data_IF_507024150747
#
_entry.id   IF_507024150747
#
_cell.length_a   1.000
_cell.length_b   1.000
_cell.length_c   1.000
_cell.angle_alpha   90.00
_cell.angle_beta   90.00
_cell.angle_gamma   90.00
#
_symmetry.space_group_name_H-M   'P 1'
#
loop_
_entity.id
_entity.type
_entity.pdbx_description
1 polymer ?
#
# COMPACT_ATOMS: atom_id res chain seq x y z
N UNK A 1 -4.01 0.27 28.23
CA UNK A 1 -3.06 1.11 27.15
C UNK A 1 -2.96 -0.32 26.18
N UNK A 2 -2.39 -1.50 26.38
CA UNK A 2 -2.59 -3.03 25.59
C UNK A 2 -3.70 -3.16 24.89
N UNK A 3 -4.75 -2.94 25.26
CA UNK A 3 -6.20 -2.98 23.82
C UNK A 3 -5.67 -2.45 23.14
N UNK A 4 -5.72 -1.26 22.78
CA UNK A 4 -5.51 -0.27 21.69
C UNK A 4 -4.38 -0.55 20.84
N UNK A 5 -3.00 -1.07 21.56
CA UNK A 5 -2.67 -1.46 20.69
C UNK A 5 -2.37 -2.60 20.03
N UNK A 6 -3.15 -3.55 20.58
CA UNK A 6 -3.10 -5.02 19.95
C UNK A 6 -4.07 -4.72 19.34
N UNK A 7 -5.50 -3.84 19.11
CA UNK A 7 -6.45 -3.25 18.14
C UNK A 7 -5.67 -2.77 16.73
N UNK A 8 -4.66 -1.77 17.32
CA UNK A 8 -3.87 -1.34 15.81
C UNK A 8 -3.00 -1.90 15.33
N UNK A 9 -2.84 -2.70 15.96
CA UNK A 9 -1.66 -3.69 15.50
C UNK A 9 -2.25 -4.92 14.26
N UNK A 10 -3.55 -4.87 14.81
CA UNK A 10 -4.37 -5.95 14.32
C UNK A 10 -5.28 -5.69 12.68
N UNK A 11 -5.38 -4.07 13.11
CA UNK A 11 -6.26 -3.51 11.82
C UNK A 11 -4.82 -2.60 10.68
N UNK A 12 -3.38 -3.05 11.17
CA UNK A 12 -2.18 -2.66 10.88
C UNK A 12 -2.34 -4.15 9.69
N UNK A 13 -1.85 -5.18 9.94
CA UNK A 13 -2.12 -6.40 9.70
C UNK A 13 -3.16 -6.64 8.92
N UNK A 14 -4.45 -6.20 9.01
CA UNK A 14 -5.83 -6.46 8.13
C UNK A 14 -5.16 -5.65 6.84
N UNK A 15 -5.31 -4.10 7.01
CA UNK A 15 -4.35 -3.45 5.94
C UNK A 15 -3.60 -3.61 5.14
N UNK A 16 -2.61 -4.43 5.33
CA UNK A 16 -1.44 -4.85 4.88
C UNK A 16 -1.68 -6.33 4.28
N UNK A 17 -2.73 -7.04 4.37
CA UNK A 17 -3.18 -8.00 4.06
C UNK A 17 -4.05 -7.35 2.73
N UNK A 18 -5.38 -6.71 2.96
CA UNK A 18 -6.22 -6.52 2.59
C UNK A 18 -5.84 -5.48 1.28
N UNK A 19 -5.33 -4.91 0.85
CA UNK A 19 -4.67 -3.79 0.49
C UNK A 19 -4.23 -4.62 -0.90
N UNK A 20 -2.98 -5.38 -0.99
CA UNK A 20 -2.57 -5.88 -2.02
C UNK A 20 -3.37 -6.78 -2.60
N UNK A 21 -4.31 -7.63 -2.08
CA UNK A 21 -4.92 -8.54 -2.60
C UNK A 21 -6.27 -7.37 -3.69
N UNK A 22 -6.65 -6.47 -2.92
CA UNK A 22 -7.78 -5.55 -4.10
C UNK A 22 -7.19 -4.87 -5.17
N UNK A 23 -5.97 -4.36 -4.82
CA UNK A 23 -4.71 -3.79 -5.85
C UNK A 23 -4.62 -4.89 -6.73
N UNK A 24 -4.34 -6.16 -6.46
CA UNK A 24 -4.12 -7.36 -7.55
C UNK A 24 -5.31 -7.39 -8.29
N UNK A 25 -6.70 -7.62 -7.66
CA UNK A 25 -7.87 -8.06 -8.25
C UNK A 25 -8.50 -6.69 -8.96
N UNK A 26 -8.29 -5.40 -8.47
CA UNK A 26 -8.51 -4.19 -9.26
C UNK A 26 -7.31 -4.46 -10.71
N UNK A 27 -6.25 -4.51 -10.75
CA UNK A 27 -5.11 -4.60 -11.68
C UNK A 27 -5.44 -5.56 -12.88
N UNK A 28 -5.74 -7.20 -12.40
CA UNK A 28 -6.44 -7.91 -13.11
C UNK A 28 -7.55 -7.86 -13.48
N UNK A 29 -8.80 -6.97 -13.21
CA UNK A 29 -10.15 -6.46 -13.61
C UNK A 29 -9.51 -5.83 -14.93
N UNK A 30 -8.60 -4.62 -14.46
CA UNK A 30 -8.50 -3.16 -15.72
C UNK A 30 -7.57 -4.44 -17.10
N UNK A 31 -6.69 -4.90 -16.45
CA UNK A 31 -5.70 -5.50 -17.72
C UNK A 31 -6.61 -6.41 -18.35
N UNK A 32 -7.90 -7.28 -17.67
CA UNK A 32 -8.91 -7.87 -18.36
C UNK A 32 -9.88 -7.39 -19.25
N UNK A 33 -9.68 -6.24 -19.22
CA UNK A 33 -10.81 -5.34 -20.54
C UNK A 33 -9.87 -4.76 -21.34
N UNK A 34 -9.95 -5.52 -23.14
CA UNK A 34 -9.92 -5.03 -23.53
C UNK A 34 -9.75 -3.52 -24.19
N UNK A 35 -10.96 -3.12 -23.71
CA UNK A 35 -11.23 -1.75 -24.52
C UNK A 35 -10.63 -0.41 -23.60
N UNK A 36 -10.33 -0.70 -22.30
CA UNK A 36 -9.49 0.68 -21.76
C UNK A 36 -7.91 0.76 -22.38
N UNK A 37 -7.72 1.69 -22.24
CA UNK A 37 -6.52 2.47 -22.46
C UNK A 37 -5.70 1.92 -21.49
N UNK A 38 -4.70 1.18 -22.21
CA UNK A 38 -3.55 0.62 -20.77
C UNK A 38 -2.65 1.57 -20.52
N UNK A 39 -2.62 1.61 -19.09
CA UNK A 39 -2.00 2.72 -18.27
C UNK A 39 -1.05 2.67 -18.03
N UNK A 40 -0.22 4.10 -17.81
CA UNK A 40 1.37 4.31 -18.44
C UNK A 40 1.87 3.73 -17.47
N UNK A 41 3.54 3.10 -18.15
CA UNK A 41 4.04 2.69 -17.29
C UNK A 41 4.67 3.25 -16.16
N UNK A 42 4.51 4.71 -15.91
CA UNK A 42 4.81 5.06 -14.74
C UNK A 42 3.64 4.71 -13.69
N UNK A 43 2.44 4.57 -14.44
CA UNK A 43 0.95 4.39 -13.25
C UNK A 43 1.35 2.99 -12.75
N UNK A 44 1.32 2.41 -13.66
CA UNK A 44 1.37 0.80 -13.07
C UNK A 44 2.92 0.39 -12.45
N UNK A 45 4.40 1.18 -12.24
CA UNK A 45 5.22 1.22 -11.59
C UNK A 45 4.72 1.48 -10.25
N UNK A 46 4.25 2.77 -9.54
CA UNK A 46 3.46 3.14 -8.68
C UNK A 46 3.03 2.09 -8.14
N UNK A 47 1.66 1.51 -8.58
CA UNK A 47 0.68 0.62 -8.46
C UNK A 47 1.85 -0.74 -7.63
N UNK A 48 2.94 -1.14 -8.57
CA UNK A 48 3.70 -2.32 -7.93
C UNK A 48 4.17 -1.82 -6.36
N UNK A 49 4.87 -0.24 -6.41
CA UNK A 49 5.47 0.12 -5.62
C UNK A 49 4.40 0.42 -4.27
N UNK A 50 3.37 0.46 -4.77
CA UNK A 50 2.11 0.74 -3.40
C UNK A 50 1.92 -1.32 -3.06
N UNK A 51 1.85 -2.09 -4.08
CA UNK A 51 1.36 -3.72 -3.50
C UNK A 51 3.05 -3.85 -2.72
N UNK A 52 4.19 -3.12 -3.07
CA UNK A 52 4.83 -3.82 -2.32
C UNK A 52 4.99 -3.49 -0.39
N UNK A 53 5.63 -2.14 -0.84
CA UNK A 53 5.75 -1.15 0.42
C UNK A 53 4.48 -0.76 1.58
N UNK A 54 2.66 -0.95 1.19
CA UNK A 54 2.09 -0.81 2.29
C UNK A 54 2.04 -2.15 2.93
N UNK A 55 1.94 -3.30 1.95
CA UNK A 55 1.75 -4.81 3.04
C UNK A 55 3.06 -4.82 3.87
N UNK A 56 4.44 -4.43 3.10
CA UNK A 56 5.76 -4.58 4.27
C UNK A 56 5.47 -3.74 5.59
N UNK A 57 5.35 -2.39 5.10
CA UNK A 57 4.68 -1.74 6.32
C UNK A 57 3.84 -1.83 7.04
N UNK A 58 2.40 -2.07 6.88
CA UNK A 58 1.43 -2.45 7.50
C UNK A 58 1.88 -3.72 8.59
N UNK A 59 2.22 -4.93 7.80
CA UNK A 59 2.38 -5.94 8.38
C UNK A 59 3.90 -5.96 9.48
N UNK A 60 4.88 -5.37 9.55
CA UNK A 60 6.31 -5.72 9.84
C UNK A 60 5.33 -4.17 11.06
N UNK A 61 4.54 -3.23 11.10
CA UNK A 61 4.24 -2.03 11.82
C UNK A 61 3.25 -2.87 12.73
N UNK A 62 2.49 -3.35 12.40
CA UNK A 62 1.49 -4.13 12.99
C UNK A 62 2.19 -5.27 14.15
N UNK A 63 3.13 -5.91 13.78
CA UNK A 63 4.06 -7.22 13.88
C UNK A 63 4.41 -6.16 15.66
N UNK A 64 4.35 -4.71 15.41
CA UNK A 64 5.17 -3.70 16.77
C UNK A 64 4.46 -4.12 18.05
N UNK A 65 3.12 -3.98 17.61
CA UNK A 65 2.20 -4.61 18.73
C UNK A 65 1.95 -6.20 19.44
N UNK A 66 2.62 -7.08 18.60
CA UNK A 66 2.65 -8.49 19.50
C UNK A 66 4.07 -8.92 19.60
N UNK A 67 5.31 -8.50 18.81
CA UNK A 67 6.79 -8.35 19.45
C UNK A 67 7.40 -7.40 19.70
N UNK A 68 7.18 -6.64 20.90
CA UNK A 68 8.10 -5.44 20.60
C UNK A 68 9.67 -5.56 20.33
N UNK A 69 10.27 -6.50 20.84
CA UNK A 69 11.45 -6.86 20.44
C UNK A 69 11.87 -6.73 19.19
N UNK A 70 11.08 -6.60 18.31
CA UNK A 70 11.76 -6.60 16.24
C UNK A 70 11.93 -4.93 16.51
N UNK A 71 11.33 -4.29 17.31
CA UNK A 71 11.16 -2.62 17.04
C UNK A 71 12.82 -2.50 17.75
N UNK A 72 13.30 -2.97 18.41
CA UNK A 72 14.89 -3.07 19.09
C UNK A 72 15.89 -2.95 17.62
N UNK A 73 16.09 -3.34 16.85
CA UNK A 73 16.54 -3.80 15.68
C UNK A 73 16.18 -2.36 14.98
N UNK A 74 17.62 -1.86 14.57
CA UNK A 74 17.25 -0.48 13.91
C UNK A 74 17.13 -0.85 12.17
N UNK A 75 17.54 -2.18 12.12
CA UNK A 75 17.32 -2.33 10.35
C UNK A 75 16.15 -2.23 10.45
N UNK A 76 15.29 -3.08 11.22
CA UNK A 76 13.63 -3.35 10.90
C UNK A 76 13.11 -2.01 11.11
N UNK A 77 13.46 -1.20 12.19
CA UNK A 77 12.88 0.23 11.90
C UNK A 77 12.78 1.07 10.95
N UNK A 78 14.36 0.66 10.02
CA UNK A 78 14.57 1.56 9.28
C UNK A 78 13.97 1.15 8.13
N UNK A 79 13.45 -0.44 7.25
CA UNK A 79 12.51 -0.87 7.02
C UNK A 79 11.63 -0.54 6.92
N UNK A 80 10.88 -0.35 8.10
CA UNK A 80 9.32 -0.02 8.34
C UNK A 80 9.47 1.15 8.00
N UNK A 81 9.99 2.41 8.26
CA UNK A 81 10.08 3.59 8.31
C UNK A 81 9.92 4.34 6.53
N UNK A 82 11.18 3.45 5.92
CA UNK A 82 11.58 3.51 4.52
C UNK A 82 10.10 3.38 4.21
N UNK A 83 9.63 1.75 4.31
CA UNK A 83 8.36 1.61 3.49
C UNK A 83 7.69 2.17 3.60
N UNK A 84 7.41 2.67 4.82
CA UNK A 84 6.06 3.89 5.05
C UNK A 84 5.74 5.51 4.41
N UNK A 85 7.31 5.91 4.27
CA UNK A 85 7.74 6.98 3.52
C UNK A 85 7.59 6.96 2.22
N UNK A 86 8.02 5.38 1.43
CA UNK A 86 7.44 5.42 -0.07
C UNK A 86 6.35 4.91 0.05
N UNK A 87 5.31 4.18 0.56
CA UNK A 87 4.21 4.42 0.45
C UNK A 87 3.50 5.65 0.32
N UNK A 88 3.47 5.94 1.05
CA UNK A 88 2.47 8.09 1.25
C UNK A 88 2.98 8.36 0.15
N UNK A 89 5.01 8.48 -0.55
CA UNK A 89 5.24 9.20 -1.78
C UNK A 89 4.63 8.73 -2.73
N UNK A 90 4.47 7.25 -3.42
CA UNK A 90 3.83 6.57 -4.03
C UNK A 90 2.24 7.07 -4.24
N UNK A 91 1.56 7.31 -3.17
CA UNK A 91 0.26 7.41 -2.98
C UNK A 91 0.01 8.74 -3.45
N UNK A 92 0.86 9.84 -2.63
CA UNK A 92 0.99 11.23 -3.01
C UNK A 92 1.16 11.29 -4.41
N UNK A 93 1.92 10.97 -5.41
CA UNK A 93 2.16 10.66 -6.99
C UNK A 93 1.02 10.22 -7.27
N UNK A 94 0.40 8.84 -6.86
CA UNK A 94 -0.62 8.84 -7.79
C UNK A 94 -2.24 9.78 -7.62
N UNK A 95 -2.44 10.36 -6.96
CA UNK A 95 -3.22 11.84 -6.49
C UNK A 95 -2.68 12.20 -7.29
N UNK A 96 -2.27 12.96 -7.53
CA UNK A 96 -1.03 13.85 -8.72
C UNK A 96 -1.34 13.81 -9.85
N UNK A 97 -0.96 12.23 -10.45
CA UNK A 97 -0.96 11.76 -11.57
C UNK A 97 -1.96 10.98 -12.09
N UNK A 98 -3.51 10.93 -11.14
CA UNK A 98 -4.28 10.59 -11.75
C UNK A 98 -4.91 11.26 -12.76
N UNK A 99 -5.00 10.69 -14.02
CA UNK A 99 -5.72 11.54 -14.70
C UNK A 99 -7.10 12.40 -14.57
N UNK A 100 -7.31 13.07 -14.66
CA UNK A 100 -8.93 13.82 -14.28
C UNK A 100 -9.39 12.93 -15.37
N UNK A 101 -10.23 12.53 -14.76
CA UNK A 101 -11.07 11.55 -15.78
C UNK A 101 -11.97 12.52 -16.64
N UNK A 102 -11.91 12.49 -17.97
CA UNK A 102 -12.78 13.58 -19.05
C UNK A 102 -13.81 13.09 -18.43
N UNK A 103 -14.55 14.02 -17.92
CA UNK A 103 -16.37 13.82 -17.76
C UNK A 103 -17.08 13.32 -18.77
N UNK A 104 -17.20 11.91 -18.83
CA UNK A 104 -17.85 11.40 -19.54
C UNK A 104 -19.47 11.99 -20.30
N UNK A 105 -19.09 12.80 -21.03
CA UNK A 105 -20.35 14.61 -21.43
C UNK A 105 -19.70 14.72 -22.54
N UNK A 106 -20.13 13.61 -23.82
CA UNK A 106 -20.62 14.63 -25.15
C UNK A 106 -20.84 13.62 -25.82
#
# INVERSE_FOLDING_TARGET
>A
MDTLYKVGSAVLLLVGVLYPLGAIYMMMKFLGREDFPRPSPAYMMLHFVLIATVPLAGILGGFAGFAPTLWQSQVIRAIVYGAGILSVVAFAMLIFSSPRQPKRGE
#
